data_IF_071930485288
#
_entry.id   IF_071930485288
#
_cell.length_a   1.000
_cell.length_b   1.000
_cell.length_c   1.000
_cell.angle_alpha   90.00
_cell.angle_beta   90.00
_cell.angle_gamma   90.00
#
_symmetry.space_group_name_H-M   'P 1'
#
loop_
_entity.id
_entity.type
_entity.pdbx_description
1 polymer ?
#
# COMPACT_ATOMS: atom_id res chain seq x y z
N UNK A 1 -12.51 -10.46 -0.15
CA UNK A 1 -11.06 -10.77 0.13
C UNK A 1 -10.56 -9.05 0.34
N UNK A 2 -10.48 -8.22 1.14
CA UNK A 2 -9.80 -7.02 0.85
C UNK A 2 -9.03 -6.54 0.03
N UNK A 3 -9.56 -5.39 -0.99
CA UNK A 3 -8.39 -5.08 -1.78
C UNK A 3 -7.59 -4.01 -1.63
N UNK A 4 -6.40 -4.00 -2.32
CA UNK A 4 -5.31 -3.24 -2.31
C UNK A 4 -5.43 -2.22 -3.07
N UNK A 5 -5.23 -0.85 -3.07
CA UNK A 5 -5.21 0.41 -3.68
C UNK A 5 -3.72 1.20 -3.65
N UNK A 6 -2.52 1.03 -4.39
CA UNK A 6 -1.33 1.61 -4.02
C UNK A 6 -1.19 3.28 -5.12
N UNK A 7 -1.24 4.13 -4.17
CA UNK A 7 -1.44 5.50 -4.66
C UNK A 7 -0.02 6.04 -4.33
N UNK A 8 0.38 7.16 -5.60
CA UNK A 8 1.53 7.66 -5.12
C UNK A 8 1.56 8.89 -6.25
N UNK A 9 2.80 9.65 -5.66
CA UNK A 9 2.83 10.71 -7.06
C UNK A 9 3.76 9.47 -8.09
N UNK A 10 3.83 10.16 -9.43
CA UNK A 10 4.25 9.80 -10.94
C UNK A 10 4.39 8.15 -10.51
N UNK A 11 5.48 7.82 -11.46
CA UNK A 11 5.02 5.89 -11.80
C UNK A 11 5.49 4.73 -10.50
N UNK A 12 5.63 5.40 -9.27
CA UNK A 12 5.74 4.71 -8.23
C UNK A 12 5.02 3.66 -7.97
N UNK A 13 3.70 3.25 -7.73
CA UNK A 13 2.52 3.02 -8.11
C UNK A 13 2.90 1.67 -8.38
N UNK A 14 2.74 1.91 -9.74
CA UNK A 14 2.88 0.95 -10.66
C UNK A 14 4.43 0.30 -10.98
N UNK A 15 5.31 1.16 -10.58
CA UNK A 15 6.76 0.36 -10.36
C UNK A 15 7.02 -0.41 -8.97
N UNK A 16 6.14 -0.78 -8.05
CA UNK A 16 6.03 -0.84 -6.92
C UNK A 16 5.16 -2.65 -6.93
N UNK A 17 3.65 -2.33 -7.48
CA UNK A 17 2.98 -3.45 -7.96
C UNK A 17 3.67 -4.23 -9.22
N UNK A 18 4.11 -3.83 -10.34
CA UNK A 18 5.14 -4.65 -11.14
C UNK A 18 6.42 -5.43 -10.38
N UNK A 19 6.98 -4.59 -9.44
CA UNK A 19 8.19 -5.43 -8.68
C UNK A 19 7.45 -6.58 -8.00
N UNK A 20 5.93 -6.56 -7.22
CA UNK A 20 5.54 -7.53 -6.23
C UNK A 20 5.42 -8.80 -7.29
N UNK A 21 4.47 -8.27 -8.72
CA UNK A 21 3.98 -9.51 -9.53
C UNK A 21 5.16 -10.26 -10.12
N UNK A 22 6.16 -9.71 -9.97
CA UNK A 22 7.60 -10.13 -10.42
C UNK A 22 8.18 -10.99 -10.08
N UNK A 23 8.01 -10.81 -8.43
CA UNK A 23 8.47 -11.86 -7.67
C UNK A 23 7.38 -13.31 -7.50
N UNK A 24 6.08 -12.46 -6.68
CA UNK A 24 4.69 -13.74 -6.48
C UNK A 24 4.53 -13.91 -7.19
N UNK A 25 4.02 -13.66 -9.06
CA UNK A 25 3.97 -14.22 -9.95
C UNK A 25 2.13 -13.00 -9.98
N UNK A 26 1.18 -13.44 -10.73
CA UNK A 26 -0.08 -12.96 -10.46
C UNK A 26 -0.45 -12.58 -9.42
N UNK A 27 -1.00 -11.26 -8.95
CA UNK A 27 -2.12 -11.20 -7.86
C UNK A 27 -3.23 -10.49 -8.01
N UNK A 28 -4.00 -11.12 -7.47
CA UNK A 28 -5.68 -10.87 -7.23
C UNK A 28 -5.61 -9.62 -6.61
N UNK A 29 -6.39 -8.81 -7.01
CA UNK A 29 -6.99 -7.76 -5.77
C UNK A 29 -6.10 -6.74 -5.26
N UNK A 30 -4.69 -6.29 -6.00
CA UNK A 30 -3.55 -5.38 -6.01
C UNK A 30 -3.61 -5.22 -7.28
N UNK A 31 -3.96 -3.26 -6.75
CA UNK A 31 -3.83 -2.24 -8.28
C UNK A 31 -2.89 -1.16 -7.96
N UNK A 32 -2.65 -0.31 -8.89
CA UNK A 32 -1.91 0.97 -9.10
C UNK A 32 -2.66 2.04 -9.59
N UNK A 33 -2.22 3.02 -8.33
CA UNK A 33 -3.01 4.35 -9.37
C UNK A 33 -1.73 5.38 -8.89
N UNK A 34 -1.63 6.20 -10.02
CA UNK A 34 -0.38 7.00 -10.38
C UNK A 34 -1.54 8.64 -10.07
N UNK A 35 -1.30 9.58 -9.09
CA UNK A 35 -1.42 11.14 -9.26
C UNK A 35 -0.14 11.78 -10.04
N UNK A 36 -0.68 12.62 -11.25
CA UNK A 36 0.70 13.47 -11.82
C UNK A 36 0.56 14.59 -10.78
N UNK A 37 1.71 15.21 -11.19
CA UNK A 37 2.55 16.31 -10.39
C UNK A 37 1.52 17.38 -10.32
N UNK A 38 1.34 17.77 -11.66
CA UNK A 38 0.43 18.64 -12.19
C UNK A 38 -0.79 18.64 -12.10
N UNK A 39 -1.55 17.55 -11.44
CA UNK A 39 -3.26 16.86 -11.51
C UNK A 39 -3.99 17.76 -10.56
N UNK A 40 -4.85 18.05 -11.44
CA UNK A 40 -5.90 18.85 -10.85
C UNK A 40 -6.39 17.91 -10.04
N UNK A 41 -6.57 18.65 -8.26
CA UNK A 41 -7.18 17.64 -7.36
C UNK A 41 -8.65 17.21 -7.30
N UNK A 42 -8.99 17.97 -8.28
CA UNK A 42 -10.62 17.50 -8.15
C UNK A 42 -10.67 16.18 -9.38
N UNK A 43 -9.77 16.07 -10.19
CA UNK A 43 -10.11 14.89 -11.21
C UNK A 43 -9.22 13.92 -10.24
N UNK A 44 -7.76 13.99 -10.01
CA UNK A 44 -6.97 12.72 -8.89
C UNK A 44 -7.78 12.65 -8.19
N UNK A 45 -8.95 13.31 -7.26
CA UNK A 45 -9.94 12.57 -6.42
C UNK A 45 -11.07 11.54 -7.49
N UNK A 46 -11.96 12.25 -8.37
CA UNK A 46 -12.74 11.36 -8.63
C UNK A 46 -11.96 9.81 -9.26
N UNK A 47 -10.67 10.01 -9.79
CA UNK A 47 -10.01 8.75 -10.14
C UNK A 47 -9.36 7.71 -8.72
N UNK A 48 -9.24 8.67 -7.84
CA UNK A 48 -9.28 7.56 -6.34
C UNK A 48 -10.90 7.41 -6.29
N UNK A 49 -11.97 7.86 -6.05
CA UNK A 49 -13.18 7.33 -5.54
C UNK A 49 -13.63 6.05 -7.11
N UNK A 50 -13.19 6.48 -8.12
CA UNK A 50 -13.68 5.34 -9.15
C UNK A 50 -12.83 4.30 -9.10
N UNK A 51 -11.67 4.19 -8.62
CA UNK A 51 -10.93 2.91 -7.72
C UNK A 51 -11.27 2.12 -6.76
N UNK A 52 -11.47 2.86 -5.98
CA UNK A 52 -12.37 2.26 -4.81
C UNK A 52 -13.73 1.70 -4.59
N UNK A 53 -14.46 2.20 -5.88
CA UNK A 53 -15.78 1.90 -6.09
C UNK A 53 -15.69 0.37 -7.20
N UNK A 54 -14.48 0.98 -7.51
CA UNK A 54 -14.38 -0.87 -9.01
C UNK A 54 -13.76 -1.69 -7.59
N UNK A 55 -12.78 -1.24 -6.83
CA UNK A 55 -12.08 -2.23 -6.11
C UNK A 55 -12.81 -3.06 -4.61
N UNK A 56 -14.22 -2.33 -4.39
CA UNK A 56 -14.81 -2.43 -2.77
C UNK A 56 -15.72 -3.89 -3.34
N UNK A 57 -15.36 -4.66 -2.96
CA UNK A 57 -16.34 -6.12 -3.75
C UNK A 57 -17.27 -6.56 -1.95
N UNK A 58 -17.22 -5.66 -1.28
CA UNK A 58 -17.55 -5.81 -0.01
C UNK A 58 -16.97 -5.72 1.21
N UNK A 59 -15.76 -6.11 1.00
CA UNK A 59 -14.71 -6.62 2.31
C UNK A 59 -13.87 -5.00 2.52
N UNK A 60 -13.93 -3.93 1.66
CA UNK A 60 -13.34 -3.02 1.92
C UNK A 60 -12.22 -2.90 1.32
N UNK A 61 -11.26 -1.68 1.24
CA UNK A 61 -9.88 -1.23 0.10
C UNK A 61 -9.11 -0.63 1.43
N UNK A 62 -8.16 -1.19 1.20
CA UNK A 62 -6.72 -0.76 2.04
C UNK A 62 -6.05 -0.04 0.81
N UNK A 63 -5.77 1.45 1.15
CA UNK A 63 -5.28 2.18 0.35
C UNK A 63 -3.55 2.33 1.18
N UNK A 64 -2.40 2.56 -0.11
CA UNK A 64 -1.11 2.27 0.18
C UNK A 64 -0.84 3.64 -0.10
N UNK A 65 -0.39 4.87 0.40
CA UNK A 65 0.26 5.77 0.07
C UNK A 65 2.09 6.03 0.34
N UNK A 66 2.37 6.65 -0.70
CA UNK A 66 3.85 7.13 -0.82
C UNK A 66 4.03 7.96 0.69
N UNK A 67 3.67 8.79 0.91
CA UNK A 67 4.31 9.72 2.04
C UNK A 67 3.17 10.45 2.74
N UNK A 68 2.82 11.14 4.26
CA UNK A 68 2.03 11.70 4.93
C UNK A 68 1.84 13.17 4.43
N UNK A 69 1.33 13.91 4.16
CA UNK A 69 1.69 15.31 3.74
C UNK A 69 1.72 15.44 2.77
N UNK A 70 1.46 14.24 1.85
CA UNK A 70 1.55 14.69 0.06
C UNK A 70 0.19 14.76 -0.47
N UNK A 71 -0.46 15.09 -1.66
CA UNK A 71 -1.12 14.84 -2.47
C UNK A 71 -2.07 13.75 -2.21
N UNK A 72 -1.57 12.20 -2.72
CA UNK A 72 -2.12 11.14 -2.81
C UNK A 72 -2.75 10.66 -1.41
N UNK A 73 -2.07 10.93 -0.44
CA UNK A 73 -2.41 10.79 1.05
C UNK A 73 -3.61 11.89 1.58
N UNK A 74 -3.46 13.60 1.04
CA UNK A 74 -4.39 13.90 1.39
C UNK A 74 -5.95 14.01 0.67
N UNK A 75 -5.99 13.62 -0.29
CA UNK A 75 -6.81 13.25 -1.35
C UNK A 75 -7.59 12.04 -0.66
N UNK A 76 -6.55 10.62 -0.43
CA UNK A 76 -7.11 9.13 0.20
C UNK A 76 -7.69 9.90 1.58
N UNK A 77 -7.39 10.44 2.24
CA UNK A 77 -8.14 10.92 4.04
C UNK A 77 -9.57 11.20 3.54
N UNK A 78 -9.90 11.56 2.58
CA UNK A 78 -10.97 12.10 2.26
C UNK A 78 -12.35 11.29 2.08
N UNK A 79 -11.59 9.95 1.33
CA UNK A 79 -12.51 8.66 1.94
C UNK A 79 -12.40 7.89 2.61
N UNK A 80 -11.63 8.15 3.81
CA UNK A 80 -11.52 7.46 4.91
C UNK A 80 -12.82 6.99 5.50
N UNK A 81 -13.09 5.80 5.75
CA UNK A 81 -14.43 5.08 5.80
C UNK A 81 -14.52 4.00 7.09
N UNK A 82 -14.76 4.06 8.26
CA UNK A 82 -14.46 2.76 8.78
C UNK A 82 -15.05 1.80 8.49
N UNK A 83 -14.79 0.48 8.49
CA UNK A 83 -14.85 -0.81 7.76
C UNK A 83 -14.99 -0.64 5.82
N UNK A 84 -14.35 0.18 6.10
CA UNK A 84 -15.02 0.40 3.83
C UNK A 84 -13.48 1.03 3.31
N UNK A 85 -12.91 2.00 4.03
CA UNK A 85 -11.52 2.55 3.30
C UNK A 85 -10.76 2.28 4.63
N UNK A 86 -9.37 2.17 4.44
CA UNK A 86 -8.31 2.42 5.61
C UNK A 86 -6.95 3.02 4.51
N UNK A 87 -6.31 3.36 5.52
CA UNK A 87 -4.90 4.45 5.17
C UNK A 87 -3.94 3.78 5.69
N UNK A 88 -3.06 3.53 5.00
CA UNK A 88 -1.56 3.05 5.14
C UNK A 88 -0.62 3.91 4.54
N UNK A 89 0.13 4.77 5.42
CA UNK A 89 1.39 6.00 4.51
C UNK A 89 2.63 5.27 4.31
N UNK A 90 3.54 5.64 3.70
CA UNK A 90 4.81 4.64 3.71
C UNK A 90 5.04 3.30 2.96
N UNK A 91 3.90 3.59 1.74
CA UNK A 91 4.38 2.13 0.88
C UNK A 91 5.79 1.33 0.77
N UNK A 92 5.66 0.74 1.00
CA UNK A 92 7.63 -0.24 0.39
C UNK A 92 7.55 -1.84 0.49
N UNK A 93 7.94 -2.29 -0.52
CA UNK A 93 7.67 -3.86 -1.86
C UNK A 93 7.70 -4.67 -0.55
N UNK A 94 8.29 -4.65 0.88
CA UNK A 94 7.40 -6.07 1.78
C UNK A 94 6.37 -5.89 2.22
N UNK A 95 5.83 -4.52 2.28
CA UNK A 95 4.49 -4.51 2.63
C UNK A 95 3.28 -5.31 1.53
N UNK A 96 3.73 -5.33 0.25
CA UNK A 96 2.97 -5.75 -1.02
C UNK A 96 3.33 -7.30 -0.98
N UNK A 97 4.40 -7.97 -0.68
CA UNK A 97 4.99 -8.91 -0.40
C UNK A 97 4.53 -9.67 0.81
N UNK A 98 3.92 -8.70 1.41
CA UNK A 98 3.28 -9.78 3.03
C UNK A 98 1.64 -10.01 2.46
N UNK A 99 1.03 -8.73 1.78
CA UNK A 99 -0.36 -8.91 1.27
C UNK A 99 -0.50 -9.90 0.34
N UNK A 100 0.57 -10.20 -0.71
CA UNK A 100 0.30 -11.43 -1.57
C UNK A 100 0.53 -12.46 -0.87
N UNK A 101 1.19 -12.75 -0.19
CA UNK A 101 1.16 -13.94 1.41
C UNK A 101 0.08 -14.14 1.61
N UNK A 102 -0.99 -13.30 2.00
CA UNK A 102 -1.84 -13.84 2.85
C UNK A 102 -2.52 -15.31 2.17
N UNK A 103 -2.84 -15.89 3.10
CA UNK A 103 -3.58 -17.04 2.60
C UNK A 103 -5.07 -17.18 2.70
N UNK A 104 -5.44 -16.35 4.25
CA UNK A 104 -7.10 -16.25 4.59
C UNK A 104 -7.49 -14.78 4.65
N UNK A 105 -8.86 -14.84 4.35
CA UNK A 105 -9.17 -13.12 4.24
C UNK A 105 -8.91 -12.94 5.87
N UNK A 106 -9.12 -11.48 5.78
CA UNK A 106 -8.69 -10.84 7.37
C UNK A 106 -9.41 -9.68 7.07
N UNK A 107 -9.67 -8.76 8.15
CA UNK A 107 -10.22 -7.60 8.16
C UNK A 107 -8.93 -6.63 7.77
N UNK A 108 -10.46 -5.27 7.08
CA UNK A 108 -9.50 -4.52 7.34
C UNK A 108 -8.62 -3.90 7.76
N UNK A 109 -8.95 -3.08 9.24
CA UNK A 109 -7.94 -2.64 10.43
C UNK A 109 -7.13 -4.06 10.55
N UNK A 110 -7.27 -5.04 10.48
CA UNK A 110 -6.22 -5.81 10.79
C UNK A 110 -5.32 -5.92 10.09
N UNK A 111 -5.85 -6.37 8.23
CA UNK A 111 -5.12 -6.21 7.24
C UNK A 111 -4.05 -4.80 7.57
N UNK A 112 -4.54 -3.77 7.24
CA UNK A 112 -3.60 -2.04 7.28
C UNK A 112 -3.01 -2.07 8.75
N UNK A 113 -3.15 -3.09 10.06
CA UNK A 113 -2.06 -3.66 10.94
C UNK A 113 -0.70 -4.04 10.83
N UNK A 114 -1.51 -5.11 10.07
CA UNK A 114 -0.12 -6.24 9.41
C UNK A 114 0.49 -5.32 8.70
N UNK A 115 -0.43 -4.81 7.46
CA UNK A 115 0.96 -4.15 6.42
C UNK A 115 1.95 -3.20 6.77
N UNK A 116 1.39 -2.15 7.58
CA UNK A 116 2.04 -1.18 8.89
C UNK A 116 2.82 -1.78 9.56
N UNK A 117 3.14 -3.14 10.07
CA UNK A 117 4.06 -4.01 10.71
C UNK A 117 4.81 -4.17 10.01
N UNK A 118 4.89 -4.93 9.24
CA UNK A 118 5.77 -5.43 7.93
C UNK A 118 7.02 -4.61 7.03
N UNK A 119 6.21 -3.18 7.03
CA UNK A 119 6.60 -2.18 6.54
C UNK A 119 7.61 -1.26 7.19
N UNK A 120 7.21 -1.07 8.72
CA UNK A 120 8.27 -0.72 9.56
C UNK A 120 9.57 -1.86 9.62
N UNK A 121 9.14 -2.91 10.29
CA UNK A 121 10.01 -4.17 10.50
C UNK A 121 10.71 -4.69 9.60
N UNK A 122 10.93 -4.28 8.02
CA UNK A 122 11.68 -3.70 7.00
C UNK A 122 12.28 -3.03 6.76
N UNK A 123 12.38 -2.00 7.62
CA UNK A 123 13.53 -0.94 7.36
C UNK A 123 14.43 -1.01 7.93
N UNK A 124 15.72 -1.21 7.56
CA UNK A 124 17.16 -2.48 8.71
C UNK A 124 18.15 -0.81 7.89
N UNK A 125 19.19 -0.37 8.65
CA UNK A 125 20.33 -0.32 8.42
C UNK A 125 21.14 -1.36 7.84
N UNK A 126 21.69 -2.09 6.66
CA UNK A 126 22.18 -2.97 6.66
C UNK A 126 23.57 -3.57 7.26
N UNK A 127 24.32 -2.00 7.48
CA UNK A 127 25.38 -2.12 8.64
C UNK A 127 25.56 -3.03 10.11
N UNK A 128 24.27 -2.13 10.53
CA UNK A 128 23.72 -2.58 11.63
C UNK A 128 23.28 -4.25 12.05
N UNK A 129 22.49 -4.67 10.82
CA UNK A 129 22.09 -6.29 11.14
C UNK A 129 23.37 -6.81 10.81
N UNK A 130 24.39 -6.71 10.60
CA UNK A 130 25.45 -7.80 9.59
C UNK A 130 26.08 -7.27 10.90
N UNK A 131 26.65 -6.36 11.51
CA UNK A 131 27.50 -6.31 12.86
C UNK A 131 26.39 -7.20 14.18
N UNK A 132 25.54 -7.29 14.41
CA UNK A 132 24.58 -8.36 15.23
C UNK A 132 24.97 -9.44 15.06
N UNK A 133 25.40 -10.16 13.58
CA UNK A 133 25.86 -11.46 13.52
C UNK A 133 26.81 -12.57 13.79
N UNK A 134 28.39 -11.32 14.56
CA UNK A 134 28.98 -11.67 14.94
C UNK A 134 29.33 -11.81 16.27
N UNK A 135 29.33 -13.26 16.87
CA UNK A 135 29.42 -13.12 18.29
C UNK A 135 31.05 -12.85 18.41
N UNK A 136 30.86 -12.07 19.72
CA UNK A 136 32.44 -12.02 20.64
C UNK A 136 33.18 -13.35 20.13
N UNK A 137 34.15 -13.35 20.12
CA UNK A 137 35.44 -14.36 20.45
C UNK A 137 36.42 -13.24 20.68
#
# INVERSE_FOLDING_TARGET
>A
MVSVLVITHGNLAEELVKAARRIVGEVGRLSALTIGWDEDVSTARRKVEEAILALDDGDGVALLTDMFGGTPTNISLSFLRKGKVEIVTGVNLPMLIKYTNLREPVRLDELAARLSEQGRRSIQVASEVLRGGAPHS
#
